data_IF_681234571486
#
_entry.id   IF_681234571486
#
_cell.length_a   1.000
_cell.length_b   1.000
_cell.length_c   1.000
_cell.angle_alpha   90.00
_cell.angle_beta   90.00
_cell.angle_gamma   90.00
#
_symmetry.space_group_name_H-M   'P 1'
#
loop_
_entity.id
_entity.type
_entity.pdbx_description
1 polymer ?
#
# COMPACT_ATOMS: atom_id res chain seq x y z
N UNK A 1 42.12 55.89 34.87
CA UNK A 1 42.52 54.82 34.29
C UNK A 1 41.52 53.87 34.32
N UNK A 2 40.92 54.02 35.62
CA UNK A 2 39.84 52.89 35.58
C UNK A 2 38.78 52.58 34.99
N UNK A 3 38.19 53.89 34.73
CA UNK A 3 36.63 54.49 34.31
C UNK A 3 36.81 53.86 32.79
N UNK A 4 38.00 54.04 32.03
CA UNK A 4 37.85 53.83 31.13
C UNK A 4 37.47 51.88 30.52
N UNK A 5 38.17 51.40 31.82
CA UNK A 5 37.89 50.09 31.16
C UNK A 5 36.80 49.56 31.60
N UNK A 6 35.91 50.24 32.97
CA UNK A 6 34.50 49.91 33.04
C UNK A 6 33.32 50.26 31.70
N UNK A 7 33.35 51.21 30.98
CA UNK A 7 32.60 51.52 30.18
C UNK A 7 33.21 50.70 28.38
N UNK A 8 33.81 50.02 28.96
CA UNK A 8 34.43 48.84 27.28
C UNK A 8 33.60 47.79 28.08
N UNK A 9 33.91 47.13 29.43
CA UNK A 9 33.25 45.90 29.39
C UNK A 9 31.66 46.32 29.52
N UNK A 10 31.26 47.42 29.94
CA UNK A 10 29.76 47.94 29.50
C UNK A 10 29.32 47.60 28.26
N UNK A 11 30.01 48.23 27.26
CA UNK A 11 29.96 48.28 25.87
C UNK A 11 29.68 46.98 25.26
N UNK A 12 30.82 46.28 25.83
CA UNK A 12 30.68 44.73 25.11
C UNK A 12 29.69 43.61 25.64
N UNK A 13 29.30 44.04 27.23
CA UNK A 13 27.91 43.12 27.26
C UNK A 13 26.92 43.67 26.81
N UNK A 14 26.45 45.04 26.50
CA UNK A 14 25.68 45.24 25.88
C UNK A 14 25.51 44.99 24.71
N UNK A 15 26.46 44.71 23.75
CA UNK A 15 26.79 44.17 22.02
C UNK A 15 26.69 42.72 21.81
N UNK A 16 26.98 42.01 23.70
CA UNK A 16 26.99 41.07 23.51
C UNK A 16 25.10 40.10 23.64
N UNK A 17 24.30 41.12 24.88
CA UNK A 17 23.11 41.15 25.11
C UNK A 17 21.91 41.60 23.74
N UNK A 18 22.76 41.98 23.05
CA UNK A 18 21.98 42.53 21.77
C UNK A 18 21.69 41.05 20.76
N UNK A 19 23.09 40.75 20.74
CA UNK A 19 22.75 39.60 19.38
C UNK A 19 21.87 38.12 20.21
N UNK A 20 21.58 38.09 21.29
CA UNK A 20 20.71 37.39 21.64
C UNK A 20 19.58 37.14 21.78
N UNK A 21 18.94 38.63 21.40
CA UNK A 21 17.52 39.12 20.79
C UNK A 21 17.51 39.04 19.51
N UNK A 22 18.03 38.30 18.24
CA UNK A 22 17.72 38.38 17.30
C UNK A 22 17.64 37.10 16.94
N UNK A 23 17.38 36.37 17.80
CA UNK A 23 17.51 34.91 17.17
C UNK A 23 16.00 34.20 17.62
N UNK A 24 15.09 35.51 17.93
CA UNK A 24 13.24 34.81 18.03
C UNK A 24 12.46 35.43 17.34
N UNK A 25 13.26 35.63 16.04
CA UNK A 25 11.76 35.72 15.36
C UNK A 25 11.96 34.95 14.13
N UNK A 26 12.30 34.06 14.43
CA UNK A 26 11.80 33.06 12.96
C UNK A 26 10.28 32.51 13.21
N UNK A 27 9.09 33.50 13.69
CA UNK A 27 8.00 32.56 13.45
C UNK A 27 7.92 31.82 12.12
N UNK A 28 7.93 30.78 12.56
CA UNK A 28 7.75 30.20 11.06
C UNK A 28 6.13 30.63 10.78
N UNK A 29 5.86 31.17 9.64
CA UNK A 29 4.54 31.14 9.17
C UNK A 29 4.45 29.96 8.70
N UNK A 30 3.89 29.24 9.31
CA UNK A 30 2.61 28.29 9.08
C UNK A 30 2.25 29.22 8.01
N UNK A 31 2.57 28.55 6.54
CA UNK A 31 1.85 28.69 5.37
C UNK A 31 0.87 27.14 5.60
N UNK A 32 -0.21 27.60 6.13
CA UNK A 32 -0.85 26.65 5.46
C UNK A 32 -1.11 26.31 3.95
N UNK A 33 -0.30 25.03 3.33
CA UNK A 33 -0.94 24.85 2.41
C UNK A 33 -2.01 24.36 2.69
N UNK A 34 -2.58 25.56 1.85
CA UNK A 34 -4.12 25.66 0.96
C UNK A 34 -3.66 24.40 0.09
N UNK A 35 -4.57 23.32 0.52
CA UNK A 35 -4.76 22.15 -0.43
C UNK A 35 -5.69 22.71 -1.42
N UNK A 36 -5.26 22.96 -2.87
CA UNK A 36 -6.02 23.74 -4.19
C UNK A 36 -7.17 22.60 -3.66
N UNK A 37 -8.30 23.50 -4.01
CA UNK A 37 -9.64 23.19 -4.04
C UNK A 37 -9.41 22.36 -5.47
N UNK A 38 -9.30 21.13 -5.31
CA UNK A 38 -10.13 20.47 -6.75
C UNK A 38 -11.52 21.16 -7.24
N UNK A 39 -11.63 22.26 -7.79
CA UNK A 39 -13.13 22.36 -8.43
C UNK A 39 -13.44 21.11 -9.31
N UNK A 40 -14.21 20.28 -8.67
CA UNK A 40 -14.54 19.15 -9.59
C UNK A 40 -15.01 19.78 -11.24
N UNK A 41 -15.84 21.05 -11.06
CA UNK A 41 -15.79 21.88 -12.74
C UNK A 41 -14.48 21.69 -13.55
N UNK A 42 -13.66 21.56 -13.17
CA UNK A 42 -12.53 21.53 -13.98
C UNK A 42 -11.78 20.06 -14.47
N UNK A 43 -12.89 19.79 -14.42
CA UNK A 43 -12.50 18.01 -15.03
C UNK A 43 -14.00 17.76 -15.89
N UNK A 44 -13.51 18.05 -17.29
CA UNK A 44 -14.83 18.18 -18.27
C UNK A 44 -14.44 16.55 -18.78
N UNK A 45 -15.48 16.22 -18.35
CA UNK A 45 -15.85 14.62 -18.47
C UNK A 45 -17.17 13.92 -17.26
N UNK A 46 -17.83 12.37 -17.73
CA UNK A 46 -18.06 11.56 -16.88
C UNK A 46 -17.80 11.16 -15.99
N UNK A 47 -18.24 11.65 -14.75
CA UNK A 47 -17.10 11.16 -13.61
C UNK A 47 -17.62 9.51 -13.64
N UNK A 48 -16.52 9.05 -14.04
CA UNK A 48 -16.34 7.07 -14.30
C UNK A 48 -17.17 7.16 -12.63
N UNK A 49 -17.47 5.54 -12.84
CA UNK A 49 -17.87 5.15 -11.86
C UNK A 49 -16.91 4.64 -10.93
N UNK A 50 -16.48 4.86 -9.54
CA UNK A 50 -15.62 4.70 -9.07
C UNK A 50 -16.31 2.76 -8.07
N UNK A 51 -16.09 1.68 -8.19
CA UNK A 51 -15.97 0.54 -7.39
C UNK A 51 -15.73 1.19 -5.71
N UNK A 52 -17.07 0.55 -5.50
CA UNK A 52 -17.31 0.18 -3.76
C UNK A 52 -15.94 -1.00 -3.33
N UNK A 53 -15.09 -0.76 -2.08
CA UNK A 53 -14.27 -1.45 -1.30
C UNK A 53 -15.45 -3.35 -1.36
N UNK A 54 -16.33 -3.21 -1.00
CA UNK A 54 -16.84 -4.41 -1.53
C UNK A 54 -17.00 -5.19 -2.75
N UNK A 55 -16.66 -4.42 -3.46
CA UNK A 55 -17.27 -4.80 -5.45
C UNK A 55 -15.25 -4.50 -5.63
N UNK A 56 -14.41 -4.59 -4.95
CA UNK A 56 -13.15 -4.55 -5.40
C UNK A 56 -12.97 -5.94 -5.43
N UNK A 57 -13.08 -6.63 -3.84
CA UNK A 57 -12.79 -7.71 -3.75
C UNK A 57 -14.09 -8.71 -3.92
N UNK A 58 -14.98 -8.50 -4.23
CA UNK A 58 -16.25 -9.46 -4.78
C UNK A 58 -15.49 -10.84 -5.06
N UNK A 59 -15.86 -11.45 -4.56
CA UNK A 59 -15.43 -13.16 -5.66
C UNK A 59 -17.47 -13.41 -5.98
N UNK A 60 -17.86 -14.28 -6.78
CA UNK A 60 -18.87 -15.21 -7.04
C UNK A 60 -19.15 -16.52 -6.34
N UNK A 61 -20.40 -16.81 -6.02
CA UNK A 61 -20.68 -17.58 -5.20
C UNK A 61 -19.93 -19.01 -5.83
N UNK A 62 -19.77 -18.88 -7.29
CA UNK A 62 -18.78 -20.21 -7.76
C UNK A 62 -17.91 -20.37 -7.66
N UNK A 63 -16.99 -19.00 -7.74
CA UNK A 63 -15.51 -18.85 -7.18
C UNK A 63 -15.07 -19.43 -6.03
N UNK A 64 -16.25 -19.02 -4.99
CA UNK A 64 -15.94 -18.94 -3.70
C UNK A 64 -16.55 -20.22 -3.35
N UNK A 65 -17.20 -21.18 -3.58
CA UNK A 65 -17.31 -22.91 -3.85
C UNK A 65 -16.11 -23.14 -4.23
N UNK A 66 -15.08 -23.31 -5.93
CA UNK A 66 -14.55 -23.52 -6.17
C UNK A 66 -13.57 -23.48 -5.33
N UNK A 67 -12.37 -22.51 -4.61
CA UNK A 67 -11.93 -22.53 -3.83
C UNK A 67 -11.97 -22.84 -2.71
N UNK A 68 -12.91 -22.98 -1.71
CA UNK A 68 -13.56 -24.13 -1.25
C UNK A 68 -13.05 -25.60 -1.14
N UNK A 69 -13.32 -25.91 -2.24
CA UNK A 69 -13.12 -27.06 -2.66
C UNK A 69 -11.94 -27.74 -2.90
N UNK A 70 -10.76 -26.77 -3.63
CA UNK A 70 -9.54 -26.79 -3.77
C UNK A 70 -8.98 -26.92 -2.32
N UNK A 71 -9.51 -26.09 -1.69
CA UNK A 71 -8.57 -26.31 0.24
C UNK A 71 -8.72 -27.63 0.64
N UNK A 72 -10.37 -28.64 0.29
CA UNK A 72 -10.73 -29.64 1.03
C UNK A 72 -9.34 -31.13 1.06
N UNK A 73 -8.45 -30.99 0.25
CA UNK A 73 -7.55 -32.05 0.66
C UNK A 73 -6.46 -31.86 1.00
N UNK A 74 -6.19 -30.12 1.77
CA UNK A 74 -5.19 -29.63 2.09
C UNK A 74 -5.36 -29.62 3.35
N UNK A 75 -4.27 -30.82 4.37
CA UNK A 75 -4.64 -31.17 5.90
C UNK A 75 -3.99 -30.36 6.77
N UNK A 76 -2.24 -29.41 5.88
CA UNK A 76 -1.20 -28.54 6.78
C UNK A 76 -1.34 -27.33 6.02
N UNK A 77 -0.80 -26.31 6.82
CA UNK A 77 -0.64 -25.00 6.68
C UNK A 77 -0.10 -25.10 5.17
N UNK A 78 1.18 -25.82 5.01
CA UNK A 78 2.18 -25.79 3.52
C UNK A 78 0.86 -26.31 2.21
N UNK A 79 0.34 -27.59 2.64
CA UNK A 79 -0.60 -27.55 1.48
C UNK A 79 -1.38 -26.99 0.94
N UNK A 80 -2.07 -25.95 2.65
CA UNK A 80 -3.38 -25.04 2.12
C UNK A 80 -2.72 -23.87 1.28
N UNK A 81 -1.78 -23.11 1.29
CA UNK A 81 -0.51 -22.54 0.95
C UNK A 81 -0.45 -23.02 -0.89
N UNK A 82 0.15 -24.10 -0.68
CA UNK A 82 0.49 -24.23 -1.78
C UNK A 82 -1.15 -24.66 -3.11
N UNK A 83 -2.44 -24.89 -2.35
CA UNK A 83 -3.31 -24.91 -2.54
C UNK A 83 -3.94 -23.33 -3.53
N UNK A 84 -4.09 -22.96 -2.30
CA UNK A 84 -4.05 -20.98 -2.90
C UNK A 84 -3.39 -21.34 -3.93
N UNK A 85 -2.32 -21.26 -3.73
CA UNK A 85 -1.19 -20.24 -5.21
C UNK A 85 -1.28 -21.57 -6.61
N UNK A 86 -1.96 -22.83 -6.62
CA UNK A 86 -2.45 -23.32 -7.60
C UNK A 86 -3.55 -22.88 -8.18
N UNK A 87 -4.50 -22.54 -7.16
CA UNK A 87 -5.94 -22.37 -8.01
C UNK A 87 -5.62 -20.71 -8.49
N UNK A 88 -4.57 -19.80 -7.64
CA UNK A 88 -4.49 -18.67 -8.55
C UNK A 88 -3.85 -18.54 -9.95
N UNK A 89 -2.63 -19.61 -10.11
CA UNK A 89 -1.95 -19.65 -11.01
C UNK A 89 -1.81 -20.49 -11.90
N UNK A 90 -2.61 -21.66 -11.77
CA UNK A 90 -2.55 -22.99 -12.55
C UNK A 90 -3.94 -23.37 -12.55
N UNK A 91 -4.32 -22.65 -13.69
CA UNK A 91 -5.99 -23.06 -13.95
C UNK A 91 -5.77 -24.18 -14.85
N UNK A 92 -5.98 -25.49 -14.84
CA UNK A 92 -5.87 -27.02 -16.50
C UNK A 92 -6.13 -26.28 -17.61
N UNK A 93 -7.40 -24.86 -17.27
CA UNK A 93 -7.70 -24.73 -18.98
C UNK A 93 -7.47 -23.15 -19.36
N UNK A 94 -6.44 -22.33 -18.57
CA UNK A 94 -5.99 -20.79 -19.16
C UNK A 94 -5.05 -20.49 -17.79
N UNK A 95 -3.64 -20.12 -17.69
CA UNK A 95 -3.04 -19.95 -17.18
C UNK A 95 -2.97 -18.35 -17.01
N UNK A 96 -2.61 -17.69 -15.97
CA UNK A 96 -2.99 -16.30 -15.50
C UNK A 96 -1.74 -15.46 -16.34
N UNK A 97 -2.16 -14.47 -16.94
CA UNK A 97 -1.67 -13.91 -17.89
C UNK A 97 -1.13 -12.41 -16.98
N UNK A 98 -0.08 -11.91 -17.38
CA UNK A 98 0.65 -10.52 -16.71
C UNK A 98 0.10 -9.44 -18.00
N UNK A 99 -0.79 -8.81 -17.70
CA UNK A 99 -1.20 -7.41 -18.39
C UNK A 99 -0.91 -6.18 -17.56
N UNK A 100 0.28 -5.45 -18.15
CA UNK A 100 0.75 -4.31 -17.27
C UNK A 100 -0.85 -3.67 -17.24
N UNK A 101 -1.38 -3.50 -17.71
CA UNK A 101 -3.12 -2.63 -17.67
C UNK A 101 -4.05 -2.69 -17.73
N UNK A 102 -4.16 -4.21 -17.12
CA UNK A 102 -5.09 -5.03 -16.32
C UNK A 102 -5.47 -4.66 -14.99
N UNK A 103 -5.31 -3.62 -14.88
CA UNK A 103 -6.33 -3.39 -13.38
C UNK A 103 -7.74 -3.77 -13.25
N UNK A 104 -8.16 -4.75 -12.94
CA UNK A 104 -9.15 -5.80 -12.58
C UNK A 104 -9.56 -5.82 -10.95
N UNK A 105 -10.82 -5.63 -10.60
CA UNK A 105 -10.94 -6.26 -9.19
C UNK A 105 -11.30 -7.76 -9.53
N UNK A 106 -11.58 -8.53 -7.99
CA UNK A 106 -11.02 -9.49 -7.97
C UNK A 106 -11.41 -10.98 -8.78
N UNK A 107 -13.45 -10.67 -8.92
CA UNK A 107 -14.09 -11.21 -9.76
C UNK A 107 -13.40 -10.90 -11.28
N UNK A 108 -13.46 -10.49 -11.96
CA UNK A 108 -13.08 -9.84 -13.40
C UNK A 108 -10.99 -10.53 -13.44
N UNK A 109 -10.53 -10.42 -12.56
CA UNK A 109 -9.06 -10.40 -12.90
C UNK A 109 -9.33 -12.63 -12.92
N UNK A 110 -10.10 -13.37 -12.07
CA UNK A 110 -10.62 -14.73 -11.94
C UNK A 110 -11.05 -14.72 -13.50
N UNK A 111 -12.04 -14.21 -13.80
CA UNK A 111 -12.71 -14.86 -15.06
C UNK A 111 -11.89 -14.58 -15.84
N UNK A 112 -10.82 -13.85 -16.46
CA UNK A 112 -10.53 -12.91 -17.85
C UNK A 112 -8.92 -13.39 -17.26
N UNK A 113 -8.49 -14.38 -16.22
CA UNK A 113 -7.20 -15.04 -16.04
C UNK A 113 -6.19 -13.52 -16.81
N UNK A 114 -6.37 -12.48 -16.65
CA UNK A 114 -5.34 -11.23 -16.69
C UNK A 114 -4.93 -10.64 -15.55
N UNK A 115 -4.21 -10.07 -15.03
CA UNK A 115 -3.45 -8.96 -13.94
C UNK A 115 -2.50 -8.53 -14.13
N UNK A 116 -2.23 -7.46 -13.78
CA UNK A 116 -1.17 -6.45 -12.99
C UNK A 116 -0.91 -6.97 -11.57
N UNK A 117 -0.03 -6.18 -11.01
CA UNK A 117 0.55 -6.42 -9.71
C UNK A 117 -0.44 -6.70 -8.29
N UNK A 118 -1.34 -4.94 -9.14
CA UNK A 118 -2.52 -4.94 -8.23
C UNK A 118 -3.40 -5.85 -8.40
N UNK A 119 -4.25 -5.67 -9.11
CA UNK A 119 -5.33 -7.12 -9.34
C UNK A 119 -5.13 -8.51 -8.78
N UNK A 120 -3.99 -8.83 -9.07
CA UNK A 120 -3.25 -10.05 -8.14
C UNK A 120 -3.25 -10.20 -7.02
N UNK A 121 -2.74 -9.08 -6.45
CA UNK A 121 -2.78 -9.02 -4.80
C UNK A 121 -4.06 -8.56 -4.21
N UNK A 122 -4.97 -7.60 -5.38
CA UNK A 122 -6.13 -7.71 -4.90
C UNK A 122 -7.49 -8.96 -4.98
N UNK A 123 -7.23 -10.28 -6.31
CA UNK A 123 -7.66 -11.74 -5.99
C UNK A 123 -7.04 -12.19 -5.29
N UNK A 124 -5.47 -12.32 -4.90
CA UNK A 124 -5.41 -13.49 -3.34
C UNK A 124 -6.18 -12.99 -2.18
N UNK A 125 -5.80 -11.39 -2.22
CA UNK A 125 -6.58 -11.27 -0.70
C UNK A 125 -7.63 -11.80 -0.77
N UNK A 126 -9.10 -11.66 -1.33
CA UNK A 126 -9.74 -11.65 -1.72
C UNK A 126 -10.15 -13.48 -1.81
N UNK A 127 -9.98 -14.07 -2.19
CA UNK A 127 -9.25 -15.56 -1.99
C UNK A 127 -9.36 -16.13 -0.27
N UNK A 128 -7.78 -15.34 -0.50
CA UNK A 128 -7.34 -15.80 1.16
C UNK A 128 -8.35 -15.80 2.28
N UNK A 129 -8.92 -14.70 2.35
CA UNK A 129 -10.04 -14.34 3.50
C UNK A 129 -10.92 -15.67 3.03
N UNK A 130 -11.75 -15.68 1.88
CA UNK A 130 -12.93 -16.62 1.74
C UNK A 130 -12.40 -17.97 2.08
N UNK A 131 -10.90 -18.34 2.23
CA UNK A 131 -10.48 -19.60 3.22
C UNK A 131 -9.84 -19.48 4.37
N UNK A 132 -10.26 -18.68 4.92
CA UNK A 132 -10.10 -18.10 6.55
C UNK A 132 -8.59 -18.05 6.68
N UNK A 133 -7.72 -17.53 5.32
CA UNK A 133 -6.54 -17.27 5.57
C UNK A 133 -6.58 -15.83 6.46
N UNK A 134 -5.29 -15.05 7.31
CA UNK A 134 -4.90 -13.82 7.20
C UNK A 134 -4.16 -13.29 6.31
N UNK A 135 -4.47 -12.06 5.61
CA UNK A 135 -3.96 -11.50 4.61
C UNK A 135 -3.73 -9.92 4.73
N UNK A 136 -2.48 -9.94 4.46
CA UNK A 136 -1.99 -8.11 4.75
C UNK A 136 -1.37 -7.37 3.55
N UNK A 137 -1.77 -6.37 3.16
CA UNK A 137 -1.13 -6.11 1.85
C UNK A 137 -0.09 -5.14 2.61
N UNK A 138 1.25 -5.79 1.67
CA UNK A 138 2.51 -4.78 1.64
C UNK A 138 3.01 -3.73 0.83
N UNK A 139 3.30 -2.70 1.10
CA UNK A 139 4.14 -2.24 -0.02
C UNK A 139 5.85 -2.43 0.11
N UNK A 140 6.30 -2.10 -1.25
CA UNK A 140 7.37 -2.74 -1.45
C UNK A 140 8.15 -1.67 -1.63
N UNK A 141 9.50 -0.94 -0.97
CA UNK A 141 9.96 -0.04 -1.36
C UNK A 141 11.04 -0.83 -2.45
N UNK A 142 10.65 0.22 -3.21
CA UNK A 142 10.92 -0.37 -4.89
C UNK A 142 12.06 0.86 -5.38
N UNK A 143 13.25 1.41 -6.02
CA UNK A 143 13.62 2.53 -6.60
C UNK A 143 12.30 2.90 -7.79
N UNK A 144 11.87 4.32 -7.54
CA UNK A 144 10.88 4.61 -8.69
C UNK A 144 11.48 5.09 -9.87
N UNK A 145 10.60 4.20 -10.78
CA UNK A 145 10.78 4.57 -12.01
C UNK A 145 9.28 4.58 -13.09
N UNK A 146 10.20 5.64 -13.69
CA UNK A 146 8.72 5.79 -15.39
C UNK A 146 8.74 4.95 -16.03
N UNK A 147 6.87 4.33 -16.13
CA UNK A 147 7.48 3.40 -17.96
C UNK A 147 6.69 4.67 -18.57
N UNK A 148 7.31 5.16 -19.43
CA UNK A 148 6.87 5.91 -20.68
C UNK A 148 5.96 4.91 -21.55
N UNK A 149 4.86 5.29 -22.21
CA UNK A 149 4.12 5.08 -24.02
C UNK A 149 4.01 6.05 -24.66
N UNK A 150 3.28 5.80 -25.36
CA UNK A 150 3.49 7.42 -26.53
C UNK A 150 2.13 8.28 -25.76
N UNK A 151 1.47 7.58 -25.39
CA UNK A 151 0.19 8.44 -24.76
C UNK A 151 0.31 9.31 -23.55
N UNK A 152 1.17 8.26 -22.23
CA UNK A 152 1.30 8.24 -20.92
C UNK A 152 2.34 8.28 -20.17
N UNK A 153 3.12 8.56 -19.08
CA UNK A 153 4.06 8.57 -18.24
C UNK A 153 3.14 7.95 -16.64
N UNK A 154 3.58 6.88 -16.24
CA UNK A 154 3.22 6.09 -15.22
C UNK A 154 4.33 5.81 -14.34
N UNK A 155 4.09 6.34 -13.03
CA UNK A 155 4.94 5.83 -12.06
C UNK A 155 4.74 4.77 -11.66
N UNK A 156 5.65 3.85 -11.93
CA UNK A 156 5.28 2.24 -11.52
C UNK A 156 5.76 1.98 -9.83
N UNK A 157 5.10 1.74 -9.37
CA UNK A 157 5.47 1.21 -7.91
C UNK A 157 5.13 -0.02 -7.41
N UNK A 158 5.32 -0.57 -6.38
CA UNK A 158 5.04 -2.40 -6.14
C UNK A 158 4.12 -2.45 -4.75
N UNK A 159 3.09 -3.64 -4.80
CA UNK A 159 2.68 -4.02 -3.80
C UNK A 159 2.66 -5.52 -3.86
N UNK A 160 2.59 -5.91 -2.77
CA UNK A 160 2.82 -7.30 -2.60
C UNK A 160 2.00 -7.99 -1.65
N UNK A 161 1.47 -9.08 -1.13
CA UNK A 161 0.45 -9.50 0.24
C UNK A 161 1.34 -10.87 0.70
N UNK A 162 1.23 -10.13 2.08
CA UNK A 162 1.70 -11.54 3.01
C UNK A 162 0.44 -12.01 3.34
N UNK A 163 0.45 -13.35 3.37
CA UNK A 163 -0.66 -14.62 3.24
C UNK A 163 0.01 -15.74 4.23
N UNK A 164 -1.52 -16.16 5.53
CA UNK A 164 -0.49 -16.43 6.90
C UNK A 164 -1.31 -17.48 6.89
N UNK A 165 -1.75 -18.70 6.78
CA UNK A 165 -2.73 -19.94 6.86
C UNK A 165 -3.22 -20.00 8.55
N UNK A 166 -4.70 -20.61 8.68
CA UNK A 166 -5.14 -20.27 10.23
C UNK A 166 -4.41 -21.28 11.10
N UNK A 167 -3.53 -21.79 10.63
CA UNK A 167 -2.85 -22.16 11.70
C UNK A 167 -1.62 -21.63 11.97
N UNK A 168 -1.46 -20.52 11.98
CA UNK A 168 -0.04 -19.38 12.24
C UNK A 168 -0.91 -18.22 12.87
N UNK A 169 -0.50 -17.14 13.10
CA UNK A 169 -0.46 -15.87 14.02
C UNK A 169 0.60 -15.08 13.35
N UNK A 170 0.28 -13.59 12.80
CA UNK A 170 0.88 -12.31 12.40
C UNK A 170 0.89 -11.89 13.88
N UNK A 171 2.14 -11.52 14.31
CA UNK A 171 2.40 -10.87 15.28
C UNK A 171 3.63 -10.07 15.27
N UNK A 172 3.39 -8.84 15.41
CA UNK A 172 4.69 -7.31 15.41
C UNK A 172 5.20 -7.90 13.95
N UNK A 173 4.80 -7.67 12.73
CA UNK A 173 5.14 -7.77 11.83
C UNK A 173 5.81 -8.89 11.22
N UNK A 174 6.16 -10.07 12.53
CA UNK A 174 6.80 -11.50 12.01
C UNK A 174 5.45 -12.87 12.33
N UNK A 175 5.87 -13.54 11.42
CA UNK A 175 5.05 -15.14 11.56
C UNK A 175 5.20 -16.16 12.58
N UNK A 176 4.39 -16.02 13.37
CA UNK A 176 4.49 -16.63 14.58
C UNK A 176 3.71 -18.38 14.29
N UNK A 177 4.19 -19.31 14.74
CA UNK A 177 4.41 -20.63 14.91
C UNK A 177 3.27 -21.03 16.00
N UNK A 178 2.17 -20.68 16.15
CA UNK A 178 1.03 -21.15 16.58
C UNK A 178 1.34 -22.35 17.02
N UNK A 179 2.06 -23.09 18.21
CA UNK A 179 1.89 -24.82 18.36
C UNK A 179 1.10 -25.04 18.90
N UNK A 180 -0.28 -25.42 17.90
CA UNK A 180 -1.22 -26.15 18.54
C UNK A 180 -0.74 -27.49 19.02
N UNK A 181 -0.47 -27.90 20.18
CA UNK A 181 -0.64 -29.50 21.03
C UNK A 181 -1.99 -29.71 20.99
#
# INVERSE_FOLDING_TARGET
MVERKWLVKASILVLILANLIACQTTSKSSSQLQTPELHAHAFIGAVAPVESVEDIFALSEADKTAVKAEMRAATSAQAKTQALLHYIFKSDELPLEYVNSATLVASDTLQRRQANCLSLTILAYALAQEVGFTAEFQEVDIPEFWITDAQQSRLNGHVNLVIVPPTLSFENGSVNLSNSR
#
